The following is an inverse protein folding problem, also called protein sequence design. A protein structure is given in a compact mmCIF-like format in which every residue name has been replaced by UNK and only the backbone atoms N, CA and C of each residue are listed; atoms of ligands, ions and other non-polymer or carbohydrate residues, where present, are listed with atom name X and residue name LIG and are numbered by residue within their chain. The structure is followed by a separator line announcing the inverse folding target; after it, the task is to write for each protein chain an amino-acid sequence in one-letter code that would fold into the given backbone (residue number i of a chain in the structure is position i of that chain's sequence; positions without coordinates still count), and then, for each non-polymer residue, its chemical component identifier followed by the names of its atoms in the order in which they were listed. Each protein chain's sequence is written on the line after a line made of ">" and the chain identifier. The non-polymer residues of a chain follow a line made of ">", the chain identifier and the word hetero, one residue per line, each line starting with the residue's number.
data_IF_185923689966
#
_entry.id   IF_185923689966
#
_cell.length_a   1.000
_cell.length_b   1.000
_cell.length_c   1.000
_cell.angle_alpha   90.00
_cell.angle_beta   90.00
_cell.angle_gamma   90.00
#
_symmetry.space_group_name_H-M   'P 1'
#
loop_
_entity.id
_entity.type
_entity.pdbx_description
1 polymer ?
#
# COMPACT_ATOMS: atom_id res chain seq x y z
N UNK A 1 7.56 -4.81 15.39
CA UNK A 1 7.64 -5.35 13.75
C UNK A 1 6.29 -5.38 12.84
N UNK A 2 4.85 -5.72 13.44
CA UNK A 2 3.77 -5.52 12.88
C UNK A 2 2.98 -4.52 12.89
N UNK A 3 3.08 -3.16 13.96
CA UNK A 3 1.62 -2.40 13.55
C UNK A 3 2.08 -1.71 12.40
N UNK A 4 3.27 -1.10 11.93
CA UNK A 4 3.81 -0.69 10.03
C UNK A 4 2.62 -1.52 9.69
N UNK A 5 2.85 -2.45 9.21
CA UNK A 5 2.22 -3.28 8.60
C UNK A 5 0.39 -2.47 8.51
N UNK A 6 0.19 -2.80 9.85
CA UNK A 6 -1.18 -2.83 9.99
C UNK A 6 -1.75 -1.19 9.81
N UNK A 7 -1.01 -0.34 9.81
CA UNK A 7 -1.52 1.25 9.68
C UNK A 7 -1.14 1.38 8.15
N UNK A 8 -0.49 0.68 7.43
CA UNK A 8 -0.73 0.47 5.58
C UNK A 8 -2.04 0.59 5.27
N UNK A 9 -2.58 -1.28 6.05
CA UNK A 9 -3.69 -1.73 5.39
C UNK A 9 -4.84 -0.42 5.96
N UNK A 10 -4.69 -0.07 7.12
CA UNK A 10 -5.95 0.86 7.59
C UNK A 10 -5.90 2.03 6.76
N UNK A 11 -4.93 2.67 6.09
CA UNK A 11 -4.30 3.54 5.14
C UNK A 11 -5.17 3.51 3.75
N UNK A 12 -5.33 2.35 3.61
CA UNK A 12 -5.45 1.72 1.92
C UNK A 12 -6.85 1.69 2.30
N UNK A 13 -7.26 0.76 3.29
CA UNK A 13 -8.74 0.91 3.52
C UNK A 13 -9.86 2.15 3.17
N UNK A 14 -9.21 3.32 3.90
CA UNK A 14 -9.55 4.08 3.96
C UNK A 14 -10.07 4.91 2.82
N UNK A 15 -9.08 4.74 1.70
CA UNK A 15 -9.46 4.93 0.45
C UNK A 15 -10.24 4.67 -0.33
N UNK A 16 -10.64 3.13 -0.19
CA UNK A 16 -11.65 2.60 -0.69
C UNK A 16 -12.97 1.85 -0.06
N UNK A 17 -13.20 2.89 1.19
CA UNK A 17 -13.80 2.54 2.39
C UNK A 17 -15.59 2.01 1.92
N UNK A 18 -15.95 2.57 0.41
CA UNK A 18 -17.27 2.91 0.44
C UNK A 18 -17.45 2.57 -0.91
N UNK A 19 -17.02 2.00 -1.25
CA UNK A 19 -16.55 1.50 -3.40
C UNK A 19 -16.21 0.03 -3.45
N UNK A 20 -15.56 -0.43 -2.51
CA UNK A 20 -14.74 -1.55 -2.49
C UNK A 20 -15.89 -2.99 -1.89
N UNK A 21 -16.35 -4.04 -2.44
CA UNK A 21 -16.65 -4.81 -1.29
C UNK A 21 -15.85 -5.53 -0.72
N UNK A 22 -16.41 -5.86 0.59
CA UNK A 22 -15.86 -6.57 1.46
C UNK A 22 -14.81 -8.01 1.17
N UNK A 23 -15.38 -8.58 0.43
CA UNK A 23 -14.69 -9.78 -0.45
C UNK A 23 -13.42 -9.54 -1.27
N UNK A 24 -13.58 -8.59 -1.95
CA UNK A 24 -12.35 -8.37 -2.53
C UNK A 24 -11.06 -7.35 -1.79
N UNK A 25 -11.86 -6.44 -0.96
CA UNK A 25 -11.19 -6.12 0.60
C UNK A 25 -10.33 -6.88 1.27
N UNK A 26 -10.74 -8.09 1.51
CA UNK A 26 -10.24 -9.61 2.43
C UNK A 26 -9.05 -10.05 1.09
N UNK A 27 -9.29 -10.17 -0.33
CA UNK A 27 -8.24 -10.58 -0.81
C UNK A 27 -6.95 -9.47 -1.13
N UNK A 28 -7.58 -8.20 -0.85
CA UNK A 28 -5.77 -7.25 -1.30
C UNK A 28 -4.90 -7.16 0.10
N UNK A 29 -5.77 -7.97 0.95
CA UNK A 29 -5.15 -7.45 2.37
C UNK A 29 -4.25 -8.85 2.78
N UNK A 30 -4.14 -10.20 2.73
CA UNK A 30 -2.99 -10.98 2.80
C UNK A 30 -1.86 -10.86 1.77
N UNK A 31 -1.94 -10.05 0.68
CA UNK A 31 -0.88 -10.40 -0.66
C UNK A 31 -0.22 -9.14 -0.21
N UNK A 32 -1.03 -7.64 0.56
CA UNK A 32 -0.29 -6.78 0.69
C UNK A 32 1.06 -6.46 1.67
N UNK A 33 1.37 -7.48 2.78
CA UNK A 33 2.26 -7.20 3.83
C UNK A 33 3.24 -8.24 3.17
N UNK A 34 2.98 -9.02 2.31
CA UNK A 34 3.90 -10.20 1.96
C UNK A 34 4.68 -9.79 0.79
N UNK A 35 4.05 -8.95 -0.26
CA UNK A 35 4.85 -8.71 -1.56
C UNK A 35 5.36 -7.56 -1.70
N UNK A 36 4.44 -6.17 -1.05
CA UNK A 36 4.53 -5.03 -1.08
C UNK A 36 5.35 -4.41 0.25
N UNK A 37 4.61 -4.67 1.94
CA UNK A 37 5.23 -3.85 2.52
C UNK A 37 6.58 -4.85 2.80
N UNK A 38 6.96 -5.66 2.88
CA UNK A 38 8.12 -6.55 3.24
C UNK A 38 9.33 -6.64 2.23
N UNK A 39 9.02 -6.45 0.65
CA UNK A 39 9.95 -5.91 -0.30
C UNK A 39 10.23 -4.41 0.13
N UNK A 40 9.54 -3.68 0.31
CA UNK A 40 9.73 -1.79 0.31
C UNK A 40 10.37 -1.82 1.49
N UNK A 41 9.77 -2.48 2.99
CA UNK A 41 11.03 -2.22 4.12
C UNK A 41 12.40 -3.52 4.51
N UNK A 42 12.20 -4.40 3.30
CA UNK A 42 13.70 -5.40 2.85
C UNK A 42 14.98 -3.87 2.04
N UNK A 43 13.99 -3.58 1.11
CA UNK A 43 14.90 -2.59 -0.05
C UNK A 43 14.92 -1.09 0.75
N UNK A 44 14.95 -0.73 1.63
CA UNK A 44 15.26 0.44 2.50
C UNK A 44 15.42 0.02 3.67
N UNK A 45 15.13 -0.66 4.85
CA UNK A 45 15.51 -0.60 6.24
C UNK A 45 16.82 -1.81 6.40
N UNK A 46 16.71 -2.84 5.34
CA UNK A 46 17.69 -3.49 5.53
C UNK A 46 19.15 -3.21 4.74
N UNK A 47 20.12 -3.41 5.62
CA UNK A 47 21.57 -3.15 5.17
C UNK A 47 22.00 -3.98 4.18
N UNK A 48 21.26 -4.99 3.54
CA UNK A 48 21.68 -5.66 2.10
C UNK A 48 20.70 -4.90 0.86
N UNK A 49 19.65 -3.97 1.71
CA UNK A 49 18.61 -3.60 0.41
C UNK A 49 19.17 -2.84 -0.51
N UNK A 50 18.70 -2.71 -1.69
CA UNK A 50 19.61 -1.60 -2.85
C UNK A 50 18.98 -0.62 -2.27
N UNK A 51 18.14 0.37 -1.90
CA UNK A 51 17.95 1.59 -1.45
C UNK A 51 18.46 2.12 -0.17
N UNK A 52 18.75 1.26 0.53
CA UNK A 52 19.86 1.44 1.55
C UNK A 52 21.07 2.06 1.34
N UNK A 53 21.91 0.49 -0.05
CA UNK A 53 22.61 0.87 -0.31
C UNK A 53 22.98 2.05 -0.81
N UNK A 54 21.97 2.93 -2.08
CA UNK A 54 21.94 4.07 -2.37
C UNK A 54 22.31 5.09 -1.64
N UNK A 55 22.24 4.98 -0.25
CA UNK A 55 22.13 5.95 0.28
C UNK A 55 20.80 6.84 1.10
N UNK A 56 19.38 6.11 0.82
CA UNK A 56 18.61 6.14 1.16
C UNK A 56 18.38 6.05 2.70
N UNK A 57 17.97 7.26 3.04
CA UNK A 57 17.08 6.74 4.72
C UNK A 57 15.26 7.32 4.66
N UNK A 58 15.15 6.31 4.99
CA UNK A 58 14.02 6.34 5.88
C UNK A 58 13.76 6.16 7.60
N UNK A 59 13.40 6.97 8.56
CA UNK A 59 13.85 7.06 9.90
C UNK A 59 12.29 6.27 10.38
N UNK A 60 11.09 6.36 9.82
CA UNK A 60 9.81 6.58 10.59
C UNK A 60 9.38 5.59 9.48
N UNK A 61 9.86 5.59 8.27
CA UNK A 61 8.71 4.78 7.45
C UNK A 61 7.93 5.97 6.17
N UNK A 62 8.26 7.42 6.01
CA UNK A 62 7.74 8.28 5.00
C UNK A 62 7.59 7.28 4.18
N UNK A 63 8.61 6.55 3.40
CA UNK A 63 8.24 5.90 2.26
C UNK A 63 7.50 4.55 2.37
N UNK A 64 7.74 3.55 3.08
CA UNK A 64 7.37 2.00 3.30
C UNK A 64 6.25 2.27 3.90
N UNK A 65 5.65 3.46 4.82
CA UNK A 65 4.24 3.15 4.83
C UNK A 65 3.18 4.52 4.06
N UNK A 66 3.86 6.27 4.29
CA UNK A 66 3.03 6.68 3.57
C UNK A 66 3.21 6.47 2.20
N UNK A 67 3.79 6.81 1.72
CA UNK A 67 3.98 6.48 0.36
C UNK A 67 3.27 5.53 -0.84
N UNK A 68 3.78 4.50 0.20
CA UNK A 68 3.46 3.02 -0.54
C UNK A 68 1.74 2.63 -0.07
N UNK A 69 1.18 3.54 1.20
CA UNK A 69 -0.10 3.15 1.13
C UNK A 69 -0.86 4.36 0.47
N UNK A 70 -0.53 5.63 0.11
CA UNK A 70 -1.20 6.48 -0.39
C UNK A 70 -0.81 5.94 -2.10
N UNK A 71 -0.26 5.39 -2.51
CA UNK A 71 -0.15 4.97 -4.34
C UNK A 71 -0.81 3.67 -3.97
N UNK A 72 -1.14 3.16 -3.52
CA UNK A 72 -1.71 1.73 -3.18
C UNK A 72 -3.14 2.15 -2.69
N UNK A 73 -3.54 3.27 -2.04
CA UNK A 73 -4.64 3.71 -1.98
C UNK A 73 -5.54 4.31 -3.23
N UNK A 74 -4.80 4.64 -4.04
CA UNK A 74 -5.32 5.79 -5.37
C UNK A 74 -5.10 4.87 -6.51
N UNK A 75 -4.79 3.84 -6.28
CA UNK A 75 -4.48 2.97 -8.02
C UNK A 75 -6.03 2.39 -8.07
N UNK A 76 -6.38 1.77 -6.96
CA UNK A 76 -7.84 1.02 -6.83
C UNK A 76 -8.40 2.09 -6.84
N UNK A 77 -8.64 3.19 -6.60
CA UNK A 77 -9.55 4.18 -6.25
C UNK A 77 -9.74 5.32 -7.33
N UNK A 78 -8.76 4.85 -8.52
CA UNK A 78 -8.62 5.49 -9.48
C UNK A 78 -9.91 4.37 -10.49
N UNK A 79 -9.10 3.69 -10.11
CA UNK A 79 -9.52 2.13 -11.30
C UNK A 79 -11.70 1.99 -10.88
N UNK A 80 -11.96 1.72 -10.14
CA UNK A 80 -12.99 1.84 -9.48
C UNK A 80 -14.07 3.13 -9.70
N UNK A 81 -13.11 3.93 -9.49
CA UNK A 81 -13.69 5.57 -10.65
C UNK A 81 -14.08 5.15 -11.96
N UNK A 82 -13.26 4.73 -12.55
CA UNK A 82 -13.29 4.78 -14.06
C UNK A 82 -14.27 3.60 -14.62
N UNK A 83 -14.46 2.69 -13.74
CA UNK A 83 -14.87 1.70 -13.98
C UNK A 83 -16.44 1.99 -13.84
N UNK A 84 -17.01 3.01 -13.20
CA UNK A 84 -18.04 3.34 -12.35
C UNK A 84 -18.84 4.50 -13.66
N UNK A 85 -17.48 4.95 -14.08
CA UNK A 85 -18.02 6.09 -15.59
C UNK A 85 -18.32 5.62 -16.31
N UNK A 86 -17.53 4.28 -17.07
CA UNK A 86 -17.71 3.59 -18.31
C UNK A 86 -19.24 3.23 -18.22
N UNK A 87 -20.11 2.72 -17.12
CA UNK A 87 -20.95 1.96 -16.95
C UNK A 87 -22.33 3.19 -17.02
N UNK A 88 -22.33 4.17 -17.16
CA UNK A 88 -23.14 5.62 -16.83
C UNK A 88 -23.60 6.00 -18.65
N UNK A 89 -22.22 6.19 -18.95
CA UNK A 89 -22.09 6.58 -20.88
C UNK A 89 -22.54 5.58 -21.50
#
# INVERSE_FOLDING_TARGET
>A
MFPSATITLILIAGAVLRRMNFYAWMMSVPPWPTFSYTFTAFSVWCPTGFLFKMGIIDYSGGFVIHLSSGVAGYTPAYWVKLALISHVL
#
